data_IF_912301510494
#
_entry.id   IF_912301510494
#
_cell.length_a   1.000
_cell.length_b   1.000
_cell.length_c   1.000
_cell.angle_alpha   90.00
_cell.angle_beta   90.00
_cell.angle_gamma   90.00
#
_symmetry.space_group_name_H-M   'P 1'
#
loop_
_entity.id
_entity.type
_entity.pdbx_description
1 polymer ?
#
# COMPACT_ATOMS: atom_id res chain seq x y z
N UNK A 1 -47.29 32.87 21.35
CA UNK A 1 -46.62 33.55 20.18
C UNK A 1 -45.47 33.20 20.23
N UNK A 2 -45.08 32.15 19.63
CA UNK A 2 -43.31 32.22 19.34
C UNK A 2 -43.62 31.92 18.01
N UNK A 3 -42.99 32.94 16.67
CA UNK A 3 -42.89 32.94 15.52
C UNK A 3 -41.58 32.34 15.44
N UNK A 4 -41.75 31.21 14.08
CA UNK A 4 -40.91 30.32 13.58
C UNK A 4 -39.46 31.12 12.87
N UNK A 5 -38.83 31.07 13.15
CA UNK A 5 -37.35 31.97 13.03
C UNK A 5 -37.18 30.54 11.88
N UNK A 6 -37.10 31.25 10.50
CA UNK A 6 -36.06 30.39 9.30
C UNK A 6 -36.85 29.15 8.70
N UNK A 7 -37.77 29.55 8.23
CA UNK A 7 -38.34 28.64 7.46
C UNK A 7 -37.79 29.10 5.90
N UNK A 8 -36.61 28.20 5.76
CA UNK A 8 -36.17 28.33 4.61
C UNK A 8 -36.36 26.69 3.83
N UNK A 9 -37.30 26.24 3.47
CA UNK A 9 -37.11 24.90 2.39
C UNK A 9 -35.92 24.85 1.47
N UNK A 10 -35.59 23.71 1.28
CA UNK A 10 -34.20 23.02 0.71
C UNK A 10 -34.19 23.56 -0.56
N UNK A 11 -33.51 24.35 -0.72
CA UNK A 11 -32.80 24.99 -2.11
C UNK A 11 -33.06 23.63 -3.19
N UNK A 12 -33.21 23.69 -4.52
CA UNK A 12 -32.62 23.00 -5.34
C UNK A 12 -31.63 23.81 -5.90
N UNK A 13 -30.59 22.60 -6.21
CA UNK A 13 -29.30 22.95 -7.03
C UNK A 13 -29.50 23.53 -7.99
N UNK A 14 -28.96 24.51 -8.15
CA UNK A 14 -29.09 25.18 -9.85
C UNK A 14 -27.45 24.72 -10.51
N UNK A 15 -26.73 23.97 -10.12
CA UNK A 15 -25.94 22.94 -11.00
C UNK A 15 -26.39 22.99 -12.76
N UNK A 16 -25.93 23.50 -13.93
CA UNK A 16 -26.07 23.56 -15.01
C UNK A 16 -27.17 24.40 -15.71
N UNK A 17 -27.58 25.30 -14.98
CA UNK A 17 -28.20 26.28 -15.73
C UNK A 17 -27.25 27.36 -15.94
N UNK A 18 -27.33 28.23 -17.09
CA UNK A 18 -26.66 29.44 -17.52
C UNK A 18 -27.32 30.16 -16.56
N UNK A 19 -25.70 31.22 -16.83
CA UNK A 19 -25.91 32.50 -15.24
C UNK A 19 -26.97 33.60 -15.54
N UNK A 20 -26.88 34.03 -16.89
CA UNK A 20 -28.25 34.59 -16.91
C UNK A 20 -29.45 34.22 -17.18
N UNK A 21 -29.78 32.76 -16.62
CA UNK A 21 -31.12 32.10 -16.36
C UNK A 21 -31.36 31.91 -14.73
N UNK A 22 -30.46 32.65 -14.17
CA UNK A 22 -30.51 32.59 -12.56
C UNK A 22 -31.13 34.23 -12.30
N UNK A 23 -31.83 33.99 -10.85
CA UNK A 23 -32.87 34.81 -10.50
C UNK A 23 -31.48 35.86 -9.92
N UNK A 24 -32.01 37.36 -10.46
CA UNK A 24 -30.94 38.57 -10.08
C UNK A 24 -30.59 39.27 -8.51
N UNK A 25 -31.55 38.96 -7.74
CA UNK A 25 -31.45 38.40 -6.24
C UNK A 25 -31.39 37.55 -4.91
N UNK A 26 -31.35 37.61 -4.29
CA UNK A 26 -31.48 36.33 -3.20
C UNK A 26 -33.05 36.61 -2.86
N UNK A 27 -33.27 37.42 -3.25
CA UNK A 27 -34.79 37.53 -2.40
C UNK A 27 -35.98 36.22 -3.52
N UNK A 28 -35.54 36.48 -4.88
CA UNK A 28 -36.31 35.77 -6.11
C UNK A 28 -35.59 33.91 -5.92
N UNK A 29 -34.25 34.34 -5.73
CA UNK A 29 -33.37 32.86 -5.56
C UNK A 29 -34.40 32.06 -4.52
N UNK A 30 -34.71 32.83 -3.11
CA UNK A 30 -35.68 31.88 -2.09
C UNK A 30 -37.06 31.76 -2.69
N UNK A 31 -37.33 32.63 -3.22
CA UNK A 31 -38.66 32.49 -3.89
C UNK A 31 -38.98 31.04 -4.85
N UNK A 32 -38.18 31.02 -5.92
CA UNK A 32 -37.89 29.83 -6.65
C UNK A 32 -37.00 28.94 -6.37
N UNK A 33 -36.98 29.22 -4.96
CA UNK A 33 -36.24 27.88 -4.01
C UNK A 33 -34.91 27.07 -5.09
N UNK A 34 -34.08 28.06 -5.71
CA UNK A 34 -32.81 27.89 -6.33
C UNK A 34 -31.61 28.51 -4.66
N UNK A 35 -30.37 27.36 -5.15
CA UNK A 35 -29.35 27.39 -4.37
C UNK A 35 -28.99 29.16 -4.86
N UNK A 36 -28.57 29.30 -5.91
CA UNK A 36 -27.96 30.39 -6.49
C UNK A 36 -28.44 31.76 -7.01
N UNK A 37 -28.18 32.93 -7.28
CA UNK A 37 -28.60 34.09 -8.12
C UNK A 37 -27.29 34.74 -8.91
N UNK A 38 -27.79 35.76 -9.47
CA UNK A 38 -26.74 36.26 -10.25
C UNK A 38 -26.79 37.77 -10.36
N UNK A 39 -26.27 38.39 -10.11
CA UNK A 39 -26.52 39.84 -10.14
C UNK A 39 -25.77 40.66 -11.81
N UNK A 40 -25.25 40.15 -12.01
CA UNK A 40 -24.22 40.66 -13.45
C UNK A 40 -23.24 41.69 -13.01
N UNK A 41 -23.40 41.52 -11.33
CA UNK A 41 -21.84 42.74 -10.93
C UNK A 41 -20.95 41.66 -10.11
N UNK A 42 -19.84 42.71 -10.20
CA UNK A 42 -18.78 41.95 -9.70
C UNK A 42 -18.61 42.11 -8.19
N UNK A 43 -18.44 41.03 -7.14
CA UNK A 43 -18.40 41.18 -6.34
C UNK A 43 -17.42 41.77 -5.38
N UNK A 44 -16.90 42.42 -4.40
CA UNK A 44 -16.14 42.94 -3.65
C UNK A 44 -14.61 42.27 -4.14
N UNK A 45 -13.96 41.08 -4.45
CA UNK A 45 -13.02 40.65 -4.71
C UNK A 45 -12.70 40.31 -5.96
N UNK A 46 -13.82 41.30 -6.95
CA UNK A 46 -13.43 41.67 -8.41
C UNK A 46 -14.28 39.89 -9.35
N UNK A 47 -14.81 39.07 -8.83
CA UNK A 47 -15.53 37.79 -9.40
C UNK A 47 -16.58 38.57 -9.63
N UNK A 48 -16.69 38.16 -11.13
CA UNK A 48 -18.07 38.28 -11.76
C UNK A 48 -18.66 36.74 -11.89
N UNK A 49 -19.42 36.47 -10.71
CA UNK A 49 -19.53 34.92 -10.49
C UNK A 49 -21.22 35.57 -9.84
N UNK A 50 -21.99 33.95 -10.17
CA UNK A 50 -23.11 33.77 -8.93
C UNK A 50 -23.16 33.24 -7.79
N UNK A 51 -23.94 34.13 -6.56
CA UNK A 51 -23.74 33.97 -5.21
C UNK A 51 -24.49 33.00 -4.83
N UNK A 52 -24.51 32.01 -3.75
CA UNK A 52 -25.55 31.53 -3.01
C UNK A 52 -26.38 31.81 -2.28
N UNK A 53 -27.77 31.73 -2.73
CA UNK A 53 -28.92 32.55 -1.96
C UNK A 53 -28.65 32.79 -0.44
N UNK A 54 -27.98 31.88 0.41
CA UNK A 54 -28.34 31.92 2.35
C UNK A 54 -26.96 32.13 2.40
N UNK A 55 -25.85 32.06 1.49
CA UNK A 55 -24.79 32.82 2.49
C UNK A 55 -24.47 34.20 1.63
N UNK A 56 -24.24 34.60 0.71
CA UNK A 56 -24.40 35.27 -0.50
C UNK A 56 -22.85 35.69 -0.88
N UNK A 57 -22.31 34.65 -0.45
CA UNK A 57 -20.94 34.48 -0.87
C UNK A 57 -21.00 34.06 -2.84
N UNK A 58 -19.89 34.75 -3.37
CA UNK A 58 -19.56 34.21 -4.51
C UNK A 58 -19.12 33.32 -4.91
N UNK A 59 -19.54 32.41 -5.86
CA UNK A 59 -19.63 31.02 -5.88
C UNK A 59 -17.63 30.75 -6.28
N UNK A 60 -16.53 32.00 -6.57
CA UNK A 60 -15.24 31.75 -6.70
C UNK A 60 -14.62 31.87 -5.17
N UNK A 61 -15.08 32.90 -4.87
CA UNK A 61 -14.79 33.47 -3.13
C UNK A 61 -14.80 32.17 -2.65
N UNK A 62 -15.95 31.29 -2.58
CA UNK A 62 -15.68 30.08 -2.11
C UNK A 62 -15.45 28.77 -2.10
N UNK A 63 -15.13 28.76 -3.56
CA UNK A 63 -13.86 27.91 -4.22
C UNK A 63 -12.71 28.35 -3.86
N UNK A 64 -12.27 29.36 -3.32
CA UNK A 64 -11.11 30.02 -3.16
C UNK A 64 -10.82 29.63 -1.78
N UNK A 65 -11.64 29.85 -1.02
CA UNK A 65 -11.64 29.58 0.46
C UNK A 65 -11.76 28.76 1.00
N UNK A 66 -12.30 27.36 0.54
CA UNK A 66 -12.48 26.10 0.27
C UNK A 66 -10.60 25.47 -0.28
N UNK A 67 -10.39 26.12 -1.68
CA UNK A 67 -9.30 25.90 -2.15
C UNK A 67 -8.01 25.89 -0.55
N UNK A 68 -7.95 27.28 -0.28
CA UNK A 68 -6.72 27.74 0.58
C UNK A 68 -6.90 26.87 2.37
N UNK A 69 -8.86 26.57 2.17
CA UNK A 69 -8.75 25.33 3.66
C UNK A 69 -7.82 24.00 3.12
N UNK A 70 -8.33 23.39 1.78
CA UNK A 70 -7.80 22.12 1.49
C UNK A 70 -6.06 22.15 1.25
N UNK A 71 -5.50 23.07 0.90
CA UNK A 71 -3.99 23.74 1.07
C UNK A 71 -3.34 23.51 2.27
N UNK A 72 -3.89 24.38 3.33
CA UNK A 72 -3.39 24.44 4.45
C UNK A 72 -3.45 23.39 5.70
N UNK A 73 -4.63 22.68 5.22
CA UNK A 73 -5.15 21.21 6.37
C UNK A 73 -5.12 19.86 5.28
N UNK A 74 -3.76 19.62 4.67
CA UNK A 74 -3.59 18.34 4.14
C UNK A 74 -4.05 17.22 5.07
N UNK A 75 -3.50 17.16 5.86
CA UNK A 75 -3.54 16.09 7.45
C UNK A 75 -5.13 15.56 7.85
N UNK A 76 -5.50 16.87 7.57
CA UNK A 76 -7.40 16.82 7.87
C UNK A 76 -7.95 16.00 7.10
N UNK A 77 -7.83 16.44 5.14
CA UNK A 77 -8.27 15.84 4.08
C UNK A 77 -7.92 14.34 4.12
N UNK A 78 -6.68 14.23 4.86
CA UNK A 78 -6.13 12.48 4.58
C UNK A 78 -7.03 11.29 5.45
N UNK A 79 -6.85 12.15 6.73
CA UNK A 79 -7.34 11.58 7.92
C UNK A 79 -9.14 11.13 7.68
N UNK A 80 -9.71 12.18 6.98
CA UNK A 80 -11.27 12.18 6.35
C UNK A 80 -11.35 11.01 5.64
N UNK A 81 -10.36 10.76 4.49
CA UNK A 81 -10.08 9.90 3.73
C UNK A 81 -9.79 8.68 3.78
N UNK A 82 -9.22 8.37 4.81
CA UNK A 82 -8.87 7.37 5.64
C UNK A 82 -9.59 6.52 6.33
N UNK A 83 -10.64 7.27 7.47
CA UNK A 83 -11.98 7.01 7.96
C UNK A 83 -12.93 6.93 7.15
N UNK A 84 -12.99 7.20 5.68
CA UNK A 84 -14.38 7.24 4.83
C UNK A 84 -13.72 5.15 3.83
N UNK A 85 -12.46 5.29 4.10
CA UNK A 85 -12.03 4.06 3.27
C UNK A 85 -12.13 2.99 4.50
N UNK A 86 -11.63 3.41 5.78
CA UNK A 86 -12.03 2.72 6.88
C UNK A 86 -13.67 2.01 7.37
N UNK A 87 -14.48 2.95 7.12
CA UNK A 87 -16.19 2.95 7.45
C UNK A 87 -16.35 2.16 5.84
N UNK A 88 -16.22 2.27 4.90
CA UNK A 88 -16.82 2.05 3.78
C UNK A 88 -15.80 0.79 2.66
N UNK A 89 -15.49 -0.15 3.44
CA UNK A 89 -14.17 -1.16 2.86
C UNK A 89 -15.04 -1.38 1.41
N UNK A 90 -16.52 -2.48 1.89
CA UNK A 90 -17.14 -2.31 0.19
C UNK A 90 -17.22 -2.11 -0.81
N UNK A 91 -17.09 -0.68 -0.73
CA UNK A 91 -17.63 0.52 -1.63
C UNK A 91 -16.35 0.60 -2.65
N UNK A 92 -15.13 0.61 -2.28
CA UNK A 92 -14.30 0.67 -2.80
C UNK A 92 -13.70 -0.27 -3.73
N UNK A 93 -14.28 -1.59 -3.13
CA UNK A 93 -13.65 -2.83 -3.36
C UNK A 93 -14.75 -3.18 -4.98
N UNK A 94 -16.35 -2.66 -4.55
CA UNK A 94 -17.50 -2.61 -5.47
C UNK A 94 -17.18 -1.98 -6.94
N UNK A 95 -16.51 -0.57 -6.31
CA UNK A 95 -15.75 0.43 -7.66
C UNK A 95 -14.89 -0.07 -8.27
N UNK A 96 -13.83 -0.69 -7.94
CA UNK A 96 -12.89 -1.26 -8.36
C UNK A 96 -13.18 -2.05 -9.22
N UNK A 97 -13.83 -3.06 -8.77
CA UNK A 97 -14.68 -4.54 -9.73
C UNK A 97 -15.51 -3.47 -11.05
N UNK A 98 -15.86 -3.08 -10.53
CA UNK A 98 -17.25 -2.51 -11.42
C UNK A 98 -16.56 -1.76 -12.74
N UNK A 99 -15.17 -1.04 -12.09
CA UNK A 99 -14.94 -0.51 -13.08
C UNK A 99 -13.77 -1.40 -14.15
N UNK A 100 -13.35 -2.35 -13.40
CA UNK A 100 -12.69 -3.44 -14.08
C UNK A 100 -13.30 -4.59 -15.05
N UNK A 101 -14.81 -4.55 -14.52
CA UNK A 101 -16.03 -4.99 -15.35
C UNK A 101 -15.87 -4.01 -16.66
N UNK A 102 -16.08 -2.70 -16.64
CA UNK A 102 -16.72 -1.47 -17.71
C UNK A 102 -15.38 -1.43 -18.80
N UNK A 103 -14.12 -1.15 -18.28
CA UNK A 103 -13.16 -1.03 -18.44
C UNK A 103 -11.94 -1.70 -18.63
N UNK A 104 -12.37 -3.31 -18.79
CA UNK A 104 -11.64 -4.31 -18.53
C UNK A 104 -10.25 -4.31 -19.79
N UNK A 105 -10.50 -3.88 -20.66
CA UNK A 105 -9.52 -3.83 -21.82
C UNK A 105 -8.46 -2.52 -21.71
N UNK A 106 -8.69 -1.47 -20.99
CA UNK A 106 -7.79 -0.20 -21.04
C UNK A 106 -7.00 -0.38 -19.27
N UNK A 107 -7.99 -1.46 -18.30
CA UNK A 107 -6.93 -2.45 -17.27
C UNK A 107 -5.58 -2.88 -18.48
N UNK A 108 -6.20 -3.98 -19.13
CA UNK A 108 -5.01 -4.60 -19.43
C UNK A 108 -4.16 -4.02 -20.34
N UNK A 109 -4.61 -3.31 -21.39
CA UNK A 109 -3.47 -2.42 -22.03
C UNK A 109 -2.59 -1.59 -20.95
N UNK A 110 -3.27 -1.20 -20.22
CA UNK A 110 -2.37 0.08 -19.06
C UNK A 110 -1.33 -0.92 -18.32
N UNK A 111 -1.94 -1.97 -17.41
CA UNK A 111 -0.77 -2.77 -16.82
C UNK A 111 -0.36 -3.28 -18.16
N UNK A 112 0.02 -3.73 -19.17
CA UNK A 112 0.71 -4.50 -20.32
C UNK A 112 1.69 -3.20 -20.46
N UNK A 113 1.29 -2.06 -20.68
CA UNK A 113 2.20 -0.72 -21.19
C UNK A 113 3.16 -0.71 -19.74
N UNK A 114 2.42 -0.38 -18.48
CA UNK A 114 3.39 -0.32 -17.24
C UNK A 114 3.90 -1.79 -17.07
N UNK A 115 4.27 -2.63 -17.28
CA UNK A 115 5.20 -3.98 -17.09
C UNK A 115 5.97 -3.80 -18.77
N UNK A 116 5.91 -3.44 -19.52
CA UNK A 116 7.21 -3.06 -20.52
C UNK A 116 8.22 -2.22 -19.93
N UNK A 117 7.18 -0.85 -19.82
CA UNK A 117 7.78 0.19 -18.84
C UNK A 117 9.02 -0.43 -17.72
N UNK A 118 8.82 -0.84 -16.79
CA UNK A 118 8.80 -1.22 -15.81
C UNK A 118 9.53 -2.97 -15.33
N UNK A 119 10.66 -3.40 -16.38
CA UNK A 119 10.85 -4.64 -15.84
C UNK A 119 11.77 -5.04 -15.06
N UNK A 120 12.31 -4.03 -14.35
CA UNK A 120 12.90 -4.30 -13.31
C UNK A 120 12.16 -4.55 -11.91
N UNK A 121 11.52 -3.87 -12.03
CA UNK A 121 10.21 -4.28 -10.86
C UNK A 121 9.54 -5.80 -10.89
N UNK A 122 9.44 -6.51 -12.31
CA UNK A 122 9.42 -7.42 -12.45
C UNK A 122 10.11 -8.37 -11.60
N UNK A 123 11.51 -8.40 -12.06
CA UNK A 123 12.38 -9.02 -11.92
C UNK A 123 12.90 -9.23 -10.25
N UNK A 124 12.78 -7.80 -9.54
CA UNK A 124 12.77 -7.26 -8.35
C UNK A 124 11.88 -7.85 -7.56
N UNK A 125 10.61 -7.86 -7.93
CA UNK A 125 9.67 -9.10 -7.00
C UNK A 125 9.57 -10.27 -7.07
N UNK A 126 10.19 -10.60 -8.35
CA UNK A 126 10.61 -12.65 -8.08
C UNK A 126 11.81 -12.55 -7.26
N UNK A 127 12.96 -11.80 -7.45
CA UNK A 127 13.82 -11.93 -6.42
C UNK A 127 13.46 -12.18 -5.24
N UNK A 128 12.64 -11.13 -4.60
CA UNK A 128 11.94 -11.44 -3.52
C UNK A 128 10.75 -12.34 -2.99
N UNK A 129 10.26 -12.73 -3.98
CA UNK A 129 9.81 -14.24 -4.15
C UNK A 129 10.62 -15.38 -3.98
N UNK A 130 11.65 -15.53 -4.76
CA UNK A 130 12.27 -16.19 -4.79
C UNK A 130 13.24 -16.36 -3.50
N UNK A 131 13.66 -15.20 -2.86
CA UNK A 131 14.46 -15.42 -1.49
C UNK A 131 13.45 -15.54 -0.63
N UNK A 132 11.77 -15.28 -0.28
CA UNK A 132 10.84 -15.59 0.56
C UNK A 132 10.90 -17.04 0.22
N UNK A 133 10.52 -18.48 -0.96
CA UNK A 133 10.79 -19.58 -0.71
C UNK A 133 12.04 -20.25 -0.38
N UNK A 134 12.91 -19.42 -0.65
CA UNK A 134 14.32 -20.18 -0.35
C UNK A 134 14.28 -19.74 1.49
N UNK A 135 14.10 -18.77 1.76
CA UNK A 135 14.19 -18.57 3.45
C UNK A 135 13.03 -18.73 4.04
N UNK A 136 13.22 -20.40 3.93
CA UNK A 136 12.21 -21.46 4.91
C UNK A 136 12.08 -20.83 6.17
N UNK A 137 11.49 -21.37 7.09
CA UNK A 137 10.95 -20.89 7.96
C UNK A 137 11.70 -21.75 9.37
N UNK A 138 12.45 -21.22 10.09
CA UNK A 138 13.06 -21.72 11.53
C UNK A 138 13.22 -20.89 12.63
N UNK A 139 12.74 -21.09 14.17
CA UNK A 139 12.72 -20.67 15.28
C UNK A 139 14.56 -20.55 15.60
N UNK A 140 14.80 -20.18 17.13
CA UNK A 140 15.21 -19.90 17.61
C UNK A 140 15.78 -21.36 18.69
N UNK A 141 14.73 -21.34 18.60
CA UNK A 141 14.12 -23.02 19.34
C UNK A 141 15.19 -23.77 18.84
N UNK A 142 14.25 -24.41 17.74
CA UNK A 142 14.79 -25.02 16.35
C UNK A 142 16.33 -25.10 15.92
N UNK A 143 17.09 -23.49 16.07
CA UNK A 143 18.44 -23.62 15.73
C UNK A 143 18.97 -24.72 17.15
N UNK A 144 18.76 -24.12 18.38
CA UNK A 144 18.61 -24.56 19.85
C UNK A 144 18.63 -26.37 19.80
N UNK A 145 17.67 -26.78 18.98
CA UNK A 145 17.81 -28.16 18.92
C UNK A 145 18.81 -28.35 18.36
N UNK A 146 18.87 -28.04 17.05
CA UNK A 146 19.73 -28.63 16.11
C UNK A 146 21.48 -28.61 17.38
N UNK A 147 21.64 -27.51 17.60
CA UNK A 147 23.01 -27.34 18.79
C UNK A 147 23.06 -28.53 19.28
N UNK A 148 21.78 -28.63 20.54
CA UNK A 148 21.76 -30.18 20.97
C UNK A 148 21.98 -31.06 20.56
N UNK A 149 21.24 -31.96 19.42
CA UNK A 149 21.16 -32.83 18.99
C UNK A 149 22.47 -32.96 18.37
N UNK A 150 23.66 -32.41 17.69
CA UNK A 150 24.71 -32.33 17.18
C UNK A 150 25.90 -32.08 18.69
N UNK A 151 25.60 -32.12 19.65
CA UNK A 151 26.21 -32.33 21.35
C UNK A 151 27.58 -31.11 21.47
N UNK A 152 26.63 -29.77 20.56
CA UNK A 152 27.66 -28.78 20.07
C UNK A 152 28.95 -28.82 19.23
N UNK A 153 29.21 -30.24 18.73
CA UNK A 153 30.53 -30.44 17.90
C UNK A 153 30.08 -30.45 16.22
N UNK A 154 30.76 -30.05 15.71
CA UNK A 154 31.13 -30.24 14.07
C UNK A 154 30.95 -31.34 14.01
N UNK A 155 29.82 -31.62 12.71
CA UNK A 155 29.19 -33.00 12.35
C UNK A 155 30.28 -33.71 11.30
N UNK A 156 31.73 -32.91 10.70
CA UNK A 156 32.72 -33.40 9.82
C UNK A 156 33.59 -33.59 10.68
N UNK A 157 34.36 -33.12 11.58
CA UNK A 157 35.29 -33.05 12.42
C UNK A 157 35.38 -32.95 14.04
N UNK A 158 34.10 -32.88 14.25
CA UNK A 158 34.09 -33.15 16.13
C UNK A 158 34.42 -31.54 16.61
N UNK A 159 35.04 -31.11 16.01
CA UNK A 159 35.74 -29.67 16.62
C UNK A 159 34.29 -29.00 17.33
N UNK A 160 34.43 -28.78 18.70
CA UNK A 160 33.46 -27.68 19.76
C UNK A 160 32.99 -26.75 18.78
N UNK A 161 31.60 -26.50 18.53
CA UNK A 161 30.95 -25.09 18.24
C UNK A 161 30.40 -24.56 19.29
N UNK A 162 29.92 -24.62 20.25
CA UNK A 162 29.87 -23.97 21.50
C UNK A 162 29.62 -22.62 21.53
N UNK A 163 30.86 -22.45 21.47
CA UNK A 163 31.16 -20.45 21.43
C UNK A 163 30.17 -20.04 19.74
N UNK A 164 29.53 -19.15 19.80
CA UNK A 164 28.56 -18.71 18.50
C UNK A 164 30.09 -18.32 17.54
N UNK A 165 30.86 -17.67 17.67
CA UNK A 165 31.92 -17.25 16.90
C UNK A 165 32.52 -18.10 15.94
N UNK A 166 32.59 -19.63 16.69
CA UNK A 166 33.15 -20.37 15.95
C UNK A 166 32.03 -21.35 15.25
N UNK A 167 30.46 -21.07 15.05
CA UNK A 167 29.89 -21.73 14.43
C UNK A 167 29.23 -21.16 13.39
N UNK A 168 28.83 -21.75 12.00
CA UNK A 168 27.53 -21.22 10.74
C UNK A 168 27.22 -21.76 10.91
N UNK A 169 25.46 -21.35 10.43
CA UNK A 169 24.82 -22.18 10.13
C UNK A 169 24.86 -22.75 8.41
N UNK A 170 24.46 -23.99 8.65
CA UNK A 170 24.99 -24.39 7.08
C UNK A 170 23.70 -25.35 6.47
N UNK A 171 23.18 -25.57 5.14
CA UNK A 171 22.56 -26.65 4.54
C UNK A 171 23.44 -27.53 4.29
N UNK A 172 22.68 -28.75 4.66
CA UNK A 172 22.90 -30.26 4.28
C UNK A 172 23.11 -30.82 3.06
N UNK A 173 22.15 -30.34 2.20
CA UNK A 173 22.12 -30.34 0.73
C UNK A 173 22.20 -28.57 0.22
N UNK A 174 23.31 -28.02 -0.54
CA UNK A 174 23.01 -26.92 -1.12
C UNK A 174 21.61 -26.32 -1.45
N UNK A 175 21.02 -25.18 -1.13
CA UNK A 175 20.24 -24.56 -1.69
C UNK A 175 20.37 -24.55 -3.41
N UNK A 176 21.39 -24.19 -3.55
CA UNK A 176 21.99 -24.20 -5.73
C UNK A 176 21.58 -25.57 -5.96
N UNK A 177 21.57 -26.62 -5.12
CA UNK A 177 21.29 -28.31 -5.70
C UNK A 177 20.17 -28.82 -5.09
N UNK A 178 19.18 -27.93 -4.94
CA UNK A 178 17.49 -28.54 -4.89
C UNK A 178 17.57 -28.18 -3.02
N UNK A 179 17.85 -27.84 -2.13
CA UNK A 179 18.03 -28.08 -0.71
C UNK A 179 17.08 -27.21 -0.25
N UNK A 180 15.92 -27.69 0.40
CA UNK A 180 14.92 -26.76 1.03
C UNK A 180 15.98 -26.15 2.33
N UNK A 181 14.69 -25.04 2.89
CA UNK A 181 15.46 -24.24 3.81
C UNK A 181 14.55 -24.29 5.02
N UNK A 182 14.68 -25.57 5.46
CA UNK A 182 14.24 -26.41 6.90
C UNK A 182 15.02 -26.26 7.35
N UNK A 183 14.58 -26.91 9.12
CA UNK A 183 15.13 -27.40 10.25
C UNK A 183 15.85 -29.12 9.36
N UNK A 184 14.84 -29.62 8.74
CA UNK A 184 15.61 -30.75 8.20
C UNK A 184 16.45 -30.99 7.35
N UNK A 185 16.92 -30.11 6.56
CA UNK A 185 17.77 -29.80 5.74
C UNK A 185 19.31 -28.77 6.58
N UNK A 186 19.39 -28.12 7.68
CA UNK A 186 19.83 -27.24 8.72
C UNK A 186 21.18 -28.36 9.62
N UNK A 187 22.03 -27.85 9.46
CA UNK A 187 23.35 -28.34 10.43
C UNK A 187 24.38 -27.18 10.61
N UNK A 188 24.97 -26.97 12.00
CA UNK A 188 26.15 -26.48 12.23
C UNK A 188 27.26 -27.34 12.14
N UNK A 189 28.36 -26.06 11.44
CA UNK A 189 29.32 -26.54 11.07
C UNK A 189 30.37 -25.97 11.81
N UNK A 190 31.52 -26.14 12.42
CA UNK A 190 32.73 -25.18 12.35
C UNK A 190 33.32 -23.94 11.15
N UNK A 191 33.75 -23.05 11.01
CA UNK A 191 33.89 -22.23 10.39
C UNK A 191 34.60 -22.47 9.58
N UNK A 192 35.62 -24.11 9.54
CA UNK A 192 37.08 -24.12 8.21
C UNK A 192 36.29 -25.19 8.02
N UNK A 193 35.05 -26.11 8.42
CA UNK A 193 33.89 -27.01 7.24
C UNK A 193 32.79 -26.52 6.51
N UNK A 194 32.85 -24.96 7.36
CA UNK A 194 31.83 -24.92 6.32
C UNK A 194 32.22 -23.85 4.93
N UNK A 195 33.26 -23.23 5.12
CA UNK A 195 33.87 -23.06 4.19
C UNK A 195 34.53 -24.04 3.02
N UNK A 196 35.07 -25.09 3.58
CA UNK A 196 35.56 -26.28 3.00
C UNK A 196 34.32 -26.66 1.91
N UNK A 197 33.27 -26.79 3.11
CA UNK A 197 32.46 -27.60 2.13
C UNK A 197 31.86 -27.14 1.27
N UNK A 198 31.50 -25.82 0.89
CA UNK A 198 30.65 -24.98 -0.22
C UNK A 198 29.69 -25.47 -0.90
N UNK A 199 29.30 -25.36 -1.88
CA UNK A 199 28.11 -26.10 -2.45
C UNK A 199 28.25 -27.24 -2.76
N UNK A 200 29.38 -28.15 -2.25
CA UNK A 200 29.50 -29.70 -2.33
C UNK A 200 28.48 -30.40 -1.54
N UNK A 201 27.86 -31.78 -2.39
CA UNK A 201 27.08 -32.62 -1.66
C UNK A 201 27.32 -33.09 -0.23
N UNK A 202 26.18 -33.32 0.62
CA UNK A 202 27.56 -33.92 1.34
C UNK A 202 28.37 -35.24 1.46
N UNK A 203 28.00 -36.20 0.46
CA UNK A 203 28.56 -37.28 0.34
C UNK A 203 29.54 -36.91 0.10
N UNK A 204 29.96 -36.26 -0.84
CA UNK A 204 30.98 -35.53 -1.50
C UNK A 204 32.13 -34.94 -0.61
N UNK A 205 31.34 -33.97 0.36
CA UNK A 205 32.32 -33.78 1.39
C UNK A 205 32.80 -34.70 2.83
N UNK A 206 32.12 -35.39 2.41
CA UNK A 206 32.32 -36.70 3.91
C UNK A 206 33.43 -37.40 3.19
N UNK A 207 33.44 -37.90 1.88
CA UNK A 207 34.21 -38.44 1.41
C UNK A 207 35.42 -37.66 0.72
N UNK A 208 35.93 -36.72 0.48
CA UNK A 208 37.35 -35.36 0.95
C UNK A 208 37.58 -35.47 2.32
N UNK A 209 36.76 -35.46 3.12
CA UNK A 209 37.30 -35.59 4.63
C UNK A 209 37.26 -37.19 4.95
N UNK A 210 37.59 -38.47 4.22
CA UNK A 210 37.91 -39.62 4.71
C UNK A 210 36.15 -39.85 5.63
N UNK A 211 35.05 -39.71 5.47
CA UNK A 211 34.41 -40.18 6.48
C UNK A 211 33.53 -41.43 5.79
N UNK A 212 33.52 -41.44 4.53
CA UNK A 212 32.68 -42.06 3.75
C UNK A 212 33.82 -42.79 2.95
N UNK A 213 33.85 -44.53 3.04
CA UNK A 213 34.53 -45.22 2.32
C UNK A 213 34.22 -45.65 1.06
#
# INVERSE_FOLDING_TARGET
MSADKDGHGPLKNARGLKWGMLPTTAAEARELGVDRYFTGVECVNGHLSPHYTVSRFCVECRSETNGKFRAENPSYHRGKKAEFRANNPGVHAARARDYRRRRGDKVRETEAKYRKQNPLRKIAKDARRRAREKAGTYTADELNDILKSQKYRCVYCSTSIRAHSKRHLDHVIPLAKGGVNDKSNLQFLCVACNLSKSDKMPEVFARSKGLLI
#
